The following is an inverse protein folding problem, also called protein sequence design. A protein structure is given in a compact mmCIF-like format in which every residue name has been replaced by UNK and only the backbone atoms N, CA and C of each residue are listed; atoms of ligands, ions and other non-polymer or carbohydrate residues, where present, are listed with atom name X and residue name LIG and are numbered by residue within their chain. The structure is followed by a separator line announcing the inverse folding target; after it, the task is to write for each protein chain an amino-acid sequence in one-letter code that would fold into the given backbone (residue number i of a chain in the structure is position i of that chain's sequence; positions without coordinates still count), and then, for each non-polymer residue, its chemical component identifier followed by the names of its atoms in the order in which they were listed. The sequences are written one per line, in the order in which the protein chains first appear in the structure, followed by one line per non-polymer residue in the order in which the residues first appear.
data_IF_269721973674
#
_entry.id   IF_269721973674
#
_cell.length_a   1.000
_cell.length_b   1.000
_cell.length_c   1.000
_cell.angle_alpha   90.00
_cell.angle_beta   90.00
_cell.angle_gamma   90.00
#
_symmetry.space_group_name_H-M   'P 1'
#
loop_
_entity.id
_entity.type
_entity.pdbx_description
1 polymer ?
#
# COMPACT_ATOMS: atom_id res chain seq x y z
N UNK A 1 -46.33 64.80 -8.27
CA UNK A 1 -46.69 63.39 -7.58
C UNK A 1 -45.43 62.84 -7.82
N UNK A 2 -44.44 62.71 -7.34
CA UNK A 2 -43.15 61.59 -7.86
C UNK A 2 -43.70 60.12 -6.90
N UNK A 3 -44.40 59.42 -7.70
CA UNK A 3 -44.42 57.94 -7.43
C UNK A 3 -42.79 57.22 -7.47
N UNK A 4 -41.72 56.58 -6.71
CA UNK A 4 -40.71 56.22 -6.77
C UNK A 4 -40.56 54.69 -7.01
N UNK A 5 -40.14 54.37 -7.82
CA UNK A 5 -40.24 52.86 -8.28
C UNK A 5 -38.84 52.06 -7.07
N UNK A 6 -39.43 51.41 -6.61
CA UNK A 6 -39.14 50.49 -5.25
C UNK A 6 -37.97 49.49 -5.93
N UNK A 7 -37.67 49.26 -6.57
CA UNK A 7 -36.06 48.23 -6.87
C UNK A 7 -35.97 47.52 -5.50
N UNK A 8 -36.87 46.58 -5.91
CA UNK A 8 -37.04 45.58 -4.26
C UNK A 8 -35.72 44.16 -5.27
N UNK A 9 -34.26 44.48 -4.75
CA UNK A 9 -32.87 43.77 -4.51
C UNK A 9 -33.77 42.05 -4.02
N UNK A 10 -33.85 41.22 -5.45
CA UNK A 10 -34.36 39.08 -5.02
C UNK A 10 -33.19 39.10 -4.19
N UNK A 11 -33.00 38.29 -3.06
CA UNK A 11 -31.63 38.03 -2.70
C UNK A 11 -31.62 36.84 -3.47
N UNK A 12 -30.38 36.56 -3.88
CA UNK A 12 -29.61 35.63 -4.67
C UNK A 12 -29.61 34.12 -3.91
N UNK A 13 -30.46 33.28 -4.65
CA UNK A 13 -30.83 32.07 -4.23
C UNK A 13 -29.50 31.39 -4.42
N UNK A 14 -29.14 30.72 -3.05
CA UNK A 14 -27.63 29.50 -3.24
C UNK A 14 -28.19 28.41 -4.05
N UNK A 15 -27.68 28.54 -5.35
CA UNK A 15 -27.57 27.20 -5.88
C UNK A 15 -27.26 26.11 -5.37
N UNK A 16 -27.61 25.15 -4.40
CA UNK A 16 -27.42 23.82 -4.07
C UNK A 16 -26.40 23.47 -5.46
N UNK A 17 -25.41 23.28 -5.39
CA UNK A 17 -23.99 22.91 -5.78
C UNK A 17 -24.53 21.34 -6.34
N UNK A 18 -25.01 20.99 -7.55
CA UNK A 18 -25.39 19.44 -7.58
C UNK A 18 -24.37 18.91 -8.16
N UNK A 19 -23.46 19.82 -8.87
CA UNK A 19 -22.37 18.83 -9.53
C UNK A 19 -20.81 20.09 -9.21
N UNK A 20 -19.68 19.58 -8.35
CA UNK A 20 -18.20 20.27 -8.86
C UNK A 20 -17.65 20.79 -10.17
N UNK A 21 -17.35 21.34 -11.01
CA UNK A 21 -16.05 21.89 -12.00
C UNK A 21 -15.04 22.32 -11.18
N UNK A 22 -13.81 20.83 -11.53
CA UNK A 22 -12.66 21.13 -11.42
C UNK A 22 -11.76 22.19 -11.81
N UNK A 23 -12.15 22.68 -13.29
CA UNK A 23 -11.79 24.03 -13.46
C UNK A 23 -12.23 25.32 -12.94
N UNK A 24 -13.08 25.07 -11.59
CA UNK A 24 -13.79 26.71 -11.41
C UNK A 24 -12.89 26.67 -10.01
N UNK A 25 -12.33 27.62 -9.97
CA UNK A 25 -11.63 28.01 -8.44
C UNK A 25 -12.26 28.05 -7.53
N UNK A 26 -13.83 28.67 -7.73
CA UNK A 26 -14.58 29.06 -6.28
C UNK A 26 -15.55 28.32 -5.75
N UNK A 27 -15.83 26.90 -6.74
CA UNK A 27 -16.34 25.36 -6.69
C UNK A 27 -15.50 24.37 -5.64
N UNK A 28 -14.23 24.89 -6.06
CA UNK A 28 -13.01 23.59 -6.12
C UNK A 28 -12.59 24.38 -4.46
N UNK A 29 -12.66 25.65 -4.10
CA UNK A 29 -12.29 25.28 -2.56
C UNK A 29 -13.50 25.34 -1.54
N UNK A 30 -14.98 25.65 -1.84
CA UNK A 30 -16.06 25.28 -1.33
C UNK A 30 -15.94 23.84 -1.42
N UNK A 31 -15.79 22.59 -2.04
CA UNK A 31 -15.38 21.23 -2.20
C UNK A 31 -14.43 21.07 -0.70
N UNK A 32 -13.41 21.91 -0.89
CA UNK A 32 -12.11 21.48 -0.02
C UNK A 32 -12.70 21.68 1.58
N UNK A 33 -12.98 22.69 1.67
CA UNK A 33 -13.73 22.88 2.89
C UNK A 33 -14.96 22.10 3.56
N UNK A 34 -15.83 21.12 2.14
CA UNK A 34 -16.75 20.18 3.14
C UNK A 34 -16.13 19.04 3.30
N UNK A 35 -14.80 18.64 2.36
CA UNK A 35 -13.94 17.55 2.24
C UNK A 35 -13.40 17.48 3.52
N UNK A 36 -12.89 18.52 4.18
CA UNK A 36 -12.38 18.96 5.51
C UNK A 36 -13.50 18.28 6.69
N UNK A 37 -14.32 19.00 6.26
CA UNK A 37 -15.54 18.93 7.29
C UNK A 37 -15.56 16.82 7.63
N UNK A 38 -16.04 16.53 6.13
CA UNK A 38 -16.60 15.13 5.99
C UNK A 38 -15.23 14.16 6.69
N UNK A 39 -14.19 14.41 6.29
CA UNK A 39 -12.91 13.56 6.78
C UNK A 39 -12.72 13.26 8.13
N UNK A 40 -13.09 14.71 8.98
CA UNK A 40 -12.95 14.96 9.91
C UNK A 40 -13.91 14.43 10.90
N UNK A 41 -15.08 14.47 10.42
CA UNK A 41 -16.37 14.03 11.69
C UNK A 41 -16.05 12.81 11.11
N UNK A 42 -16.01 12.03 9.85
CA UNK A 42 -16.27 10.59 10.25
C UNK A 42 -14.57 9.54 10.35
N UNK A 43 -13.62 10.86 10.87
CA UNK A 43 -12.78 10.11 10.91
C UNK A 43 -11.85 9.37 10.16
N UNK A 44 -12.05 9.73 8.64
CA UNK A 44 -11.35 9.14 7.21
C UNK A 44 -9.66 9.92 6.96
N UNK A 45 -9.15 9.63 8.53
CA UNK A 45 -7.48 10.29 8.42
C UNK A 45 -6.88 9.45 9.20
N UNK A 46 -5.38 9.53 8.76
CA UNK A 46 -5.00 8.40 9.96
C UNK A 46 -3.38 9.47 10.38
N UNK A 47 -2.96 9.76 11.69
CA UNK A 47 -2.03 10.81 12.09
C UNK A 47 -0.91 9.74 12.09
N UNK A 48 -0.27 10.28 10.76
CA UNK A 48 1.40 10.16 11.36
C UNK A 48 2.09 11.03 11.68
N UNK A 49 3.48 11.11 12.66
CA UNK A 49 4.40 11.85 12.86
C UNK A 49 3.65 13.29 13.09
N UNK A 50 2.55 13.23 13.51
CA UNK A 50 1.56 14.69 14.03
C UNK A 50 1.06 15.47 12.76
N UNK A 51 0.98 14.44 11.36
CA UNK A 51 0.65 15.48 10.19
C UNK A 51 -0.21 14.38 9.87
N UNK A 52 -1.64 15.06 9.25
CA UNK A 52 -2.76 14.20 8.88
C UNK A 52 -2.99 13.23 7.76
N UNK A 53 -3.00 12.25 7.37
CA UNK A 53 -3.30 11.89 5.85
C UNK A 53 -4.44 10.75 5.77
N UNK A 54 -5.05 11.31 4.75
CA UNK A 54 -6.42 11.07 4.06
C UNK A 54 -6.39 9.55 4.06
N UNK A 55 -7.08 8.95 4.52
CA UNK A 55 -7.66 7.17 3.96
C UNK A 55 -8.35 7.12 2.55
N UNK A 56 -8.05 6.01 1.87
CA UNK A 56 -8.43 5.86 0.75
C UNK A 56 -10.05 6.29 0.16
N UNK A 57 -10.75 6.04 1.78
CA UNK A 57 -12.23 6.28 1.10
C UNK A 57 -12.34 8.05 1.45
N UNK A 58 -11.54 9.24 2.07
CA UNK A 58 -11.63 10.29 1.98
C UNK A 58 -11.11 10.39 0.64
N UNK A 59 -10.31 10.47 -0.13
CA UNK A 59 -10.14 10.25 -1.74
C UNK A 59 -11.22 10.02 -2.46
N UNK A 60 -12.06 8.57 -2.06
CA UNK A 60 -13.05 8.42 -3.21
C UNK A 60 -14.43 9.01 -2.62
N UNK A 61 -14.51 9.89 -2.11
CA UNK A 61 -15.50 10.64 -1.50
C UNK A 61 -15.05 12.10 -2.14
N UNK A 62 -13.94 12.04 -2.45
CA UNK A 62 -13.25 13.79 -2.91
C UNK A 62 -13.89 13.46 -4.62
N UNK A 63 -13.59 12.20 -5.41
CA UNK A 63 -13.66 11.76 -7.00
C UNK A 63 -14.80 11.90 -6.88
N UNK A 64 -16.25 11.09 -5.79
CA UNK A 64 -17.80 10.90 -6.04
C UNK A 64 -17.94 12.71 -5.93
N UNK A 65 -17.50 13.26 -5.51
CA UNK A 65 -18.28 14.98 -5.50
C UNK A 65 -17.95 15.32 -7.30
N UNK A 66 -16.79 14.84 -7.50
CA UNK A 66 -16.43 15.34 -9.23
C UNK A 66 -17.21 14.45 -9.93
N UNK A 67 -17.92 13.57 -9.40
CA UNK A 67 -18.17 12.41 -10.85
C UNK A 67 -17.21 11.28 -11.31
N UNK A 68 -16.24 11.13 -10.56
CA UNK A 68 -15.26 10.52 -10.99
C UNK A 68 -15.04 9.18 -10.43
N UNK A 69 -15.00 8.03 -10.78
CA UNK A 69 -14.53 6.69 -9.95
C UNK A 69 -13.87 5.69 -10.47
N UNK A 70 -12.87 4.97 -9.44
CA UNK A 70 -12.35 4.49 -9.38
C UNK A 70 -12.57 3.11 -10.30
N UNK A 71 -11.82 2.69 -11.54
CA UNK A 71 -11.60 1.58 -11.80
C UNK A 71 -10.52 0.54 -12.21
N UNK A 72 -10.63 -0.42 -11.44
CA UNK A 72 -9.82 -1.48 -10.91
C UNK A 72 -9.30 -2.01 -12.76
N UNK A 73 -8.24 -1.54 -13.26
CA UNK A 73 -7.70 -1.90 -14.72
C UNK A 73 -7.64 -3.84 -14.46
N UNK A 74 -6.52 -3.71 -13.37
CA UNK A 74 -5.96 -5.31 -13.19
C UNK A 74 -5.52 -5.32 -11.83
N UNK A 75 -5.12 -6.60 -11.53
CA UNK A 75 -4.25 -6.68 -10.62
C UNK A 75 -3.42 -8.31 -10.87
N UNK A 76 -2.09 -8.11 -10.77
CA UNK A 76 -1.58 -8.83 -11.37
C UNK A 76 -0.24 -9.25 -10.43
N UNK A 77 -0.68 -11.19 -10.17
CA UNK A 77 0.18 -11.10 -9.32
C UNK A 77 1.84 -11.66 -9.70
N UNK A 78 2.68 -10.77 -9.24
CA UNK A 78 4.15 -10.51 -9.37
C UNK A 78 5.01 -11.13 -8.29
N UNK A 79 4.59 -12.28 -7.63
CA UNK A 79 5.25 -13.12 -6.49
C UNK A 79 6.31 -13.54 -6.83
N UNK A 80 7.01 -14.13 -6.19
CA UNK A 80 8.08 -15.05 -6.08
C UNK A 80 7.95 -16.16 -4.85
N UNK A 81 8.84 -17.11 -5.11
CA UNK A 81 9.04 -18.23 -4.06
C UNK A 81 8.91 -17.97 -2.74
N UNK A 82 9.54 -16.96 -2.28
CA UNK A 82 9.82 -16.14 -0.91
C UNK A 82 9.12 -14.99 -1.20
N UNK A 83 8.26 -14.84 -1.52
CA UNK A 83 7.52 -13.53 -1.53
C UNK A 83 6.21 -13.56 -2.46
N UNK A 84 4.93 -12.99 -1.04
CA UNK A 84 3.66 -12.67 -1.83
C UNK A 84 3.63 -10.92 -2.18
N UNK A 85 3.67 -10.93 -3.58
CA UNK A 85 3.66 -9.80 -4.30
C UNK A 85 2.34 -9.37 -5.13
N UNK A 86 1.86 -8.62 -4.81
CA UNK A 86 0.77 -7.91 -6.39
C UNK A 86 1.08 -6.56 -6.79
N UNK A 87 0.94 -6.18 -7.73
CA UNK A 87 0.64 -4.85 -8.52
C UNK A 87 -0.88 -4.80 -9.21
N UNK A 88 -1.21 -4.00 -9.08
CA UNK A 88 -2.32 -2.97 -8.85
C UNK A 88 -2.56 -1.96 -9.92
N UNK A 89 -3.36 -1.91 -11.41
CA UNK A 89 -3.59 -0.99 -11.95
C UNK A 89 -5.10 0.01 -11.82
N UNK A 90 -4.73 0.90 -11.63
CA UNK A 90 -6.65 1.46 -11.49
C UNK A 90 -6.29 2.91 -12.39
N UNK A 91 -7.90 3.06 -13.30
CA UNK A 91 -7.59 4.05 -13.78
C UNK A 91 -9.30 4.82 -12.96
N UNK A 92 -9.17 6.08 -13.00
CA UNK A 92 -9.78 7.14 -12.98
C UNK A 92 -11.07 7.40 -13.89
N UNK A 93 -12.01 7.15 -14.01
CA UNK A 93 -13.64 7.45 -14.70
C UNK A 93 -14.20 8.94 -14.43
N UNK A 94 -14.45 9.49 -15.60
CA UNK A 94 -15.05 10.49 -15.31
C UNK A 94 -16.48 10.35 -16.04
N UNK A 95 -17.76 10.20 -15.13
CA UNK A 95 -19.08 9.75 -15.19
C UNK A 95 -19.89 10.87 -16.26
N UNK A 96 -18.97 11.64 -16.12
CA UNK A 96 -19.85 13.23 -16.93
C UNK A 96 -19.45 13.38 -18.39
N UNK A 97 -17.80 13.32 -18.36
CA UNK A 97 -17.31 13.19 -19.84
C UNK A 97 -17.03 11.66 -20.71
N UNK A 98 -16.81 10.90 -19.73
CA UNK A 98 -17.05 9.32 -20.53
C UNK A 98 -15.69 9.14 -20.13
N UNK A 99 -14.75 9.90 -20.06
CA UNK A 99 -13.35 9.59 -20.66
C UNK A 99 -12.66 8.98 -19.16
N UNK A 100 -11.44 8.36 -19.12
CA UNK A 100 -10.45 8.14 -18.45
C UNK A 100 -9.84 9.82 -18.05
N UNK A 101 -9.92 10.38 -17.16
CA UNK A 101 -8.94 11.29 -16.21
C UNK A 101 -7.70 11.18 -15.32
N UNK A 102 -7.57 9.98 -14.92
CA UNK A 102 -6.53 9.61 -14.48
C UNK A 102 -5.69 8.10 -14.14
N UNK A 103 -5.00 7.79 -14.03
CA UNK A 103 -4.53 6.80 -13.36
C UNK A 103 -3.38 6.44 -12.46
N UNK A 104 -3.11 5.14 -11.69
CA UNK A 104 -2.46 5.19 -10.41
C UNK A 104 -1.91 3.34 -10.40
N UNK A 105 -0.66 3.26 -10.40
CA UNK A 105 -0.22 1.96 -10.19
C UNK A 105 0.46 1.77 -8.26
N UNK A 106 0.05 0.85 -8.18
CA UNK A 106 0.83 0.52 -6.84
C UNK A 106 1.20 -1.24 -6.87
N UNK A 107 2.00 -0.98 -5.86
CA UNK A 107 2.47 -2.40 -5.08
C UNK A 107 2.43 -2.39 -4.25
N UNK A 108 1.99 -4.08 -3.81
CA UNK A 108 1.83 -4.43 -2.20
C UNK A 108 3.08 -5.77 -2.11
N UNK A 109 3.62 -6.03 -0.85
CA UNK A 109 4.11 -7.02 -0.55
C UNK A 109 4.13 -7.18 0.59
N UNK A 110 4.26 -9.02 1.17
CA UNK A 110 4.32 -9.43 2.27
C UNK A 110 5.56 -9.00 3.00
N UNK A 111 6.81 -9.02 2.23
CA UNK A 111 8.00 -8.29 3.30
C UNK A 111 7.96 -6.94 3.28
N UNK A 112 6.88 -6.42 3.10
CA UNK A 112 6.70 -4.44 3.22
C UNK A 112 6.93 -5.00 5.21
N UNK A 113 7.40 -3.84 5.44
CA UNK A 113 7.13 -3.46 7.40
C UNK A 113 5.69 -4.22 8.26
N UNK A 114 5.67 -4.95 9.39
CA UNK A 114 4.04 -5.42 9.72
C UNK A 114 3.18 -6.25 8.76
N UNK A 115 3.87 -6.75 7.68
CA UNK A 115 3.19 -7.61 6.63
C UNK A 115 3.36 -8.58 5.71
N UNK A 116 4.37 -9.65 6.72
CA UNK A 116 5.01 -10.48 6.96
C UNK A 116 3.85 -11.37 7.29
N UNK A 117 2.82 -11.74 8.12
CA UNK A 117 1.79 -12.49 7.79
C UNK A 117 0.39 -12.22 7.48
N UNK A 118 0.84 -11.40 6.63
CA UNK A 118 -0.87 -10.96 6.14
C UNK A 118 -1.33 -12.24 5.20
N UNK A 119 -2.37 -12.66 4.83
CA UNK A 119 -3.15 -13.55 3.59
C UNK A 119 -2.53 -12.94 2.61
N UNK A 120 -2.47 -13.56 1.81
CA UNK A 120 -2.63 -13.06 -0.06
C UNK A 120 -3.63 -12.37 -0.54
N UNK A 121 -4.70 -12.70 0.06
CA UNK A 121 -6.05 -11.97 -0.28
C UNK A 121 -5.97 -10.07 0.23
N UNK A 122 -5.29 -10.28 1.39
CA UNK A 122 -5.21 -8.85 2.23
C UNK A 122 -4.17 -8.06 1.67
N UNK A 123 -2.76 -8.96 1.14
CA UNK A 123 -1.90 -8.21 0.38
C UNK A 123 -2.16 -7.44 -0.96
N UNK A 124 -3.36 -8.48 -2.00
CA UNK A 124 -4.01 -8.17 -3.00
C UNK A 124 -4.73 -7.20 -2.92
N UNK A 125 -5.60 -6.95 -1.50
CA UNK A 125 -6.79 -6.13 -1.34
C UNK A 125 -5.77 -4.47 -1.28
N UNK A 126 -4.75 -4.56 -0.40
CA UNK A 126 -3.95 -3.28 0.01
C UNK A 126 -3.23 -2.82 -1.70
N UNK A 127 -2.71 -3.52 -2.15
CA UNK A 127 -2.02 -3.07 -3.40
C UNK A 127 -3.35 -1.92 -4.31
N UNK A 128 -4.53 -2.78 -3.97
CA UNK A 128 -5.66 -2.09 -5.05
C UNK A 128 -6.10 -0.76 -4.50
N UNK A 129 -6.01 -0.50 -3.10
CA UNK A 129 -6.47 0.22 -2.26
C UNK A 129 -5.51 1.39 -2.53
N UNK A 130 -4.23 0.93 -2.43
CA UNK A 130 -2.75 2.43 -2.51
C UNK A 130 -3.20 2.44 -4.17
N UNK A 131 -3.22 1.75 -5.70
CA UNK A 131 -3.57 2.25 -6.39
C UNK A 131 -4.54 3.42 -6.41
N UNK A 132 -5.76 2.43 -5.92
CA UNK A 132 -6.95 3.92 -5.92
C UNK A 132 -6.68 5.53 -5.30
N UNK A 133 -5.80 5.10 -4.17
CA UNK A 133 -5.33 6.32 -3.53
C UNK A 133 -4.26 7.11 -4.74
N UNK A 134 -3.83 6.40 -5.12
CA UNK A 134 -2.48 6.84 -5.98
C UNK A 134 -3.34 7.51 -7.27
N UNK A 135 -4.36 6.93 -7.85
CA UNK A 135 -4.69 7.52 -8.98
C UNK A 135 -5.60 8.67 -8.59
N UNK A 136 -6.30 9.03 -7.65
CA UNK A 136 -7.11 9.94 -6.98
C UNK A 136 -5.90 11.12 -6.39
N UNK A 137 -4.73 10.72 -5.59
CA UNK A 137 -3.60 11.60 -5.35
C UNK A 137 -3.11 12.13 -6.52
N UNK A 138 -3.45 11.66 -7.92
CA UNK A 138 -2.79 12.56 -9.15
C UNK A 138 -3.23 13.78 -9.60
N UNK A 139 -4.53 13.53 -9.37
CA UNK A 139 -5.44 14.88 -10.04
C UNK A 139 -6.30 15.61 -8.93
N UNK A 140 -6.29 15.12 -8.22
CA UNK A 140 -6.74 15.85 -6.49
C UNK A 140 -6.11 16.09 -5.37
N UNK A 141 -4.44 15.99 -5.36
CA UNK A 141 -3.85 16.04 -4.34
C UNK A 141 -4.27 17.63 -3.46
N UNK A 142 -4.16 18.36 -4.72
CA UNK A 142 -4.14 19.72 -4.20
C UNK A 142 -5.45 20.65 -3.68
N UNK A 143 -6.82 19.82 -3.96
CA UNK A 143 -7.73 20.11 -2.82
C UNK A 143 -7.37 19.23 -1.38
N UNK A 144 -6.82 18.17 -1.75
CA UNK A 144 -6.68 17.38 -0.13
C UNK A 144 -5.72 18.61 0.22
N UNK A 145 -4.61 19.16 0.17
CA UNK A 145 -3.88 20.18 0.47
C UNK A 145 -4.82 21.42 1.25
N UNK A 146 -5.59 22.10 0.14
CA UNK A 146 -6.70 23.10 0.14
C UNK A 146 -7.26 22.64 1.77
N UNK A 147 -7.69 21.31 1.61
CA UNK A 147 -8.63 20.81 3.16
C UNK A 147 -7.77 20.66 4.26
N UNK A 148 -6.47 21.18 4.27
CA UNK A 148 -5.30 21.36 5.22
C UNK A 148 -4.88 19.46 5.75
N UNK A 149 -4.95 18.72 4.58
CA UNK A 149 -4.04 16.94 4.90
C UNK A 149 -3.28 17.11 4.15
N UNK A 150 -2.03 16.02 4.48
CA UNK A 150 -1.34 15.96 3.53
C UNK A 150 -2.05 15.40 2.04
N UNK A 151 -1.22 15.95 1.30
CA UNK A 151 -1.52 14.94 -0.33
C UNK A 151 -1.00 13.92 -0.23
N UNK A 152 -0.31 12.93 0.42
CA UNK A 152 -0.10 11.74 -0.01
C UNK A 152 -1.47 10.88 0.65
N UNK A 153 -1.86 9.80 0.35
CA UNK A 153 -2.79 8.55 0.78
C UNK A 153 -2.42 8.17 1.86
N UNK A 154 -2.86 7.76 2.51
CA UNK A 154 -2.33 7.24 4.08
C UNK A 154 -2.02 5.66 3.16
N UNK A 155 -2.14 4.93 2.70
CA UNK A 155 -2.15 3.85 2.41
C UNK A 155 -0.60 3.53 1.73
N UNK A 156 -0.14 4.41 1.46
CA UNK A 156 1.52 4.98 0.91
C UNK A 156 2.40 5.48 2.30
N UNK A 157 1.99 5.69 3.55
CA UNK A 157 2.77 5.93 4.42
C UNK A 157 3.68 4.47 5.38
N UNK A 158 4.88 4.17 5.17
CA UNK A 158 4.93 3.28 5.42
C UNK A 158 4.94 3.25 7.64
N UNK A 159 4.11 2.61 7.82
CA UNK A 159 3.28 3.21 9.52
C UNK A 159 4.32 3.04 10.47
N UNK A 160 5.61 1.58 10.18
CA UNK A 160 6.69 1.32 11.00
C UNK A 160 8.10 1.92 11.01
N UNK A 161 8.27 2.66 9.96
CA UNK A 161 9.80 3.49 10.32
C UNK A 161 9.90 4.73 10.84
N UNK A 162 8.94 5.47 11.44
CA UNK A 162 9.46 7.16 11.16
C UNK A 162 8.45 7.13 13.36
N UNK A 163 8.84 6.30 14.28
CA UNK A 163 9.38 6.64 15.44
C UNK A 163 10.29 7.40 15.85
N UNK A 164 10.45 8.65 15.52
CA UNK A 164 10.95 9.62 15.65
C UNK A 164 10.45 9.82 17.30
N UNK A 165 10.85 9.39 18.35
CA UNK A 165 10.35 10.33 19.74
C UNK A 165 10.80 11.71 19.81
N UNK A 166 9.33 12.21 19.79
CA UNK A 166 9.59 13.94 19.73
C UNK A 166 10.21 13.87 21.07
N UNK A 167 11.53 14.39 21.11
CA UNK A 167 12.05 15.60 22.01
C UNK A 167 11.22 16.83 22.27
N UNK A 168 10.92 17.17 22.94
CA UNK A 168 9.96 18.68 22.68
C UNK A 168 11.32 20.12 23.08
N UNK A 169 11.40 20.64 21.99
CA UNK A 169 12.00 21.61 21.62
C UNK A 169 11.21 22.64 20.68
N UNK A 170 10.64 23.60 21.82
CA UNK A 170 10.31 24.97 21.48
C UNK A 170 10.09 25.71 20.52
N UNK A 171 8.68 26.45 20.27
CA UNK A 171 8.39 27.37 19.75
C UNK A 171 9.97 28.06 19.17
N UNK A 172 9.69 28.76 17.65
CA UNK A 172 9.62 29.63 16.87
C UNK A 172 9.02 29.94 16.12
N UNK A 173 8.01 30.76 16.18
CA UNK A 173 7.36 31.47 15.06
C UNK A 173 7.82 32.45 13.85
N UNK A 174 7.29 32.82 12.70
CA UNK A 174 8.01 32.96 11.40
C UNK A 174 8.31 34.92 11.58
N UNK A 175 9.52 34.87 10.78
CA UNK A 175 9.88 35.73 9.46
C UNK A 175 9.54 35.70 8.40
N UNK A 176 9.06 36.08 7.18
CA UNK A 176 9.22 36.48 5.69
C UNK A 176 9.45 37.87 5.37
N UNK A 177 10.45 37.79 4.47
CA UNK A 177 10.65 38.51 3.22
C UNK A 177 11.77 38.96 2.67
N UNK A 178 12.22 39.19 1.30
CA UNK A 178 12.43 38.62 0.52
C UNK A 178 13.94 39.54 -0.20
N UNK A 179 14.85 38.27 -0.28
CA UNK A 179 16.02 38.98 -1.66
C UNK A 179 16.08 38.00 -2.66
N UNK A 180 15.60 38.76 -4.49
CA UNK A 180 15.68 38.59 -4.99
C UNK A 180 17.45 38.87 -5.63
N UNK A 181 18.43 37.62 -6.26
CA UNK A 181 18.78 38.16 -8.04
C UNK A 181 19.78 36.93 -8.27
N UNK A 182 19.62 36.76 -9.74
CA UNK A 182 20.53 36.40 -10.56
C UNK A 182 20.91 34.72 -10.66
N UNK A 183 20.57 34.33 -12.21
CA UNK A 183 20.89 32.72 -12.62
C UNK A 183 22.86 32.75 -12.83
N UNK A 184 22.97 31.41 -12.87
CA UNK A 184 24.28 31.36 -13.00
C UNK A 184 24.12 29.42 -13.34
N UNK A 185 24.42 29.04 -14.19
CA UNK A 185 24.46 27.81 -14.90
C UNK A 185 26.32 27.59 -15.04
N UNK A 186 27.48 26.59 -15.39
CA UNK A 186 27.23 25.21 -15.26
C UNK A 186 27.65 24.60 -14.51
N UNK A 187 27.77 23.12 -14.29
CA UNK A 187 28.66 22.16 -14.80
C UNK A 187 29.85 21.91 -13.98
N UNK A 188 30.67 20.95 -13.78
CA UNK A 188 30.07 18.92 -13.08
C UNK A 188 31.30 18.43 -11.96
N UNK A 189 30.92 18.18 -11.14
CA UNK A 189 31.90 17.11 -10.54
C UNK A 189 31.52 16.70 -9.64
N UNK A 190 31.96 14.79 -9.21
CA UNK A 190 32.89 14.03 -9.67
C UNK A 190 32.62 12.71 -8.68
N UNK A 191 32.93 11.28 -9.75
CA UNK A 191 32.43 10.20 -8.75
C UNK A 191 33.40 9.89 -7.81
N UNK A 192 33.29 9.48 -6.47
CA UNK A 192 34.53 8.74 -5.66
C UNK A 192 34.21 7.16 -5.56
N UNK A 193 34.84 6.52 -5.81
CA UNK A 193 34.25 4.95 -5.47
C UNK A 193 34.97 4.39 -4.29
N UNK A 194 33.99 3.59 -3.37
CA UNK A 194 34.56 2.86 -2.17
C UNK A 194 34.27 1.50 -2.43
N UNK A 195 35.55 0.33 -2.50
CA UNK A 195 35.75 -0.93 -2.51
C UNK A 195 35.83 -0.72 -0.93
N UNK A 196 34.81 -1.78 -0.71
CA UNK A 196 34.72 -2.75 1.36
C UNK A 196 34.35 -4.00 1.06
N UNK A 197 35.53 -4.64 0.97
CA UNK A 197 35.36 -6.35 1.23
C UNK A 197 34.16 -6.72 2.07
N UNK A 198 33.71 -8.23 1.91
CA UNK A 198 32.66 -8.78 2.44
C UNK A 198 32.81 -9.30 4.05
N UNK A 199 32.21 -8.73 4.82
CA UNK A 199 32.50 -9.96 5.77
C UNK A 199 31.27 -10.85 5.66
N UNK A 200 31.66 -12.24 6.28
CA UNK A 200 31.11 -13.30 5.96
C UNK A 200 30.07 -13.51 7.09
N UNK A 201 28.98 -13.60 7.22
CA UNK A 201 27.61 -14.17 7.59
C UNK A 201 27.70 -15.44 7.19
N UNK A 202 27.34 -16.43 7.81
CA UNK A 202 27.11 -17.76 7.18
C UNK A 202 25.96 -17.64 6.31
N UNK A 203 25.55 -17.79 5.34
CA UNK A 203 24.34 -18.25 4.63
C UNK A 203 23.70 -19.50 5.05
N UNK A 204 22.57 -19.04 5.85
CA UNK A 204 21.42 -20.14 5.88
C UNK A 204 20.87 -20.41 4.60
N UNK A 205 21.95 -22.04 4.28
CA UNK A 205 21.51 -22.43 2.62
C UNK A 205 19.95 -23.40 3.59
N UNK A 206 18.92 -22.99 2.45
CA UNK A 206 17.48 -23.75 2.40
C UNK A 206 17.36 -24.94 1.55
N UNK A 207 16.45 -25.80 2.21
CA UNK A 207 16.61 -26.80 1.86
C UNK A 207 16.48 -26.95 0.08
N UNK A 208 17.47 -27.73 -0.62
CA UNK A 208 17.32 -27.63 -2.28
C UNK A 208 16.35 -28.49 -2.79
N UNK A 209 15.47 -27.92 -3.91
CA UNK A 209 14.40 -28.51 -4.71
C UNK A 209 14.34 -29.94 -4.61
N UNK A 210 15.49 -30.54 -4.98
CA UNK A 210 15.51 -32.25 -4.48
C UNK A 210 15.60 -32.44 -3.59
N UNK A 211 15.64 -32.27 -2.66
CA UNK A 211 15.67 -32.59 -1.02
C UNK A 211 14.29 -32.27 -0.63
N UNK A 212 12.68 -31.61 -1.05
CA UNK A 212 11.90 -30.90 -0.89
C UNK A 212 10.99 -31.86 -2.19
N UNK A 213 11.34 -32.27 -2.86
CA UNK A 213 10.76 -33.01 -3.89
C UNK A 213 11.18 -34.85 -3.45
N UNK A 214 12.24 -35.20 -2.63
CA UNK A 214 12.65 -36.56 -2.10
C UNK A 214 11.45 -36.47 -0.60
N UNK A 215 11.41 -35.36 -0.04
CA UNK A 215 10.39 -35.44 1.52
C UNK A 215 9.09 -35.20 0.80
N UNK A 216 8.30 -35.00 0.38
CA UNK A 216 7.16 -35.00 -0.45
C UNK A 216 7.48 -36.39 -1.34
N UNK A 217 7.45 -37.16 -1.63
CA UNK A 217 7.20 -38.23 -2.36
C UNK A 217 7.54 -39.12 -0.93
N UNK A 218 8.13 -39.27 -0.02
CA UNK A 218 8.39 -40.29 1.20
C UNK A 218 7.08 -39.83 2.04
N UNK A 219 6.69 -38.88 2.39
CA UNK A 219 5.65 -38.64 2.55
C UNK A 219 3.97 -38.83 2.11
N UNK A 220 4.26 -39.34 0.73
CA UNK A 220 2.96 -39.94 -0.08
C UNK A 220 3.02 -41.71 0.21
N UNK A 221 4.03 -41.98 0.91
CA UNK A 221 3.83 -43.33 1.71
C UNK A 221 2.67 -43.87 2.01
N UNK A 222 2.21 -44.93 1.87
CA UNK A 222 1.04 -45.34 2.63
C UNK A 222 0.68 -45.55 4.30
N UNK A 223 1.98 -45.84 4.58
CA UNK A 223 2.16 -46.44 6.09
C UNK A 223 2.57 -44.75 6.83
N UNK A 224 2.47 -43.54 6.30
CA UNK A 224 2.85 -42.30 6.78
C UNK A 224 1.68 -41.79 7.30
N UNK A 225 0.99 -41.16 8.64
CA UNK A 225 -0.46 -40.88 9.06
C UNK A 225 0.23 -39.55 8.33
N UNK A 226 -1.54 -39.00 8.29
CA UNK A 226 -2.18 -37.87 7.75
C UNK A 226 -1.61 -37.18 8.73
N UNK A 227 -1.53 -37.13 9.74
CA UNK A 227 -1.42 -35.77 10.76
C UNK A 227 0.54 -35.67 10.43
N UNK A 228 1.36 -36.42 10.42
CA UNK A 228 2.62 -36.30 10.19
C UNK A 228 3.10 -35.39 9.02
N UNK A 229 1.90 -35.89 7.40
CA UNK A 229 1.93 -35.40 6.24
C UNK A 229 1.50 -34.39 6.32
N UNK A 230 0.82 -33.45 6.90
CA UNK A 230 -0.04 -32.41 6.92
C UNK A 230 1.42 -31.10 7.72
N UNK A 231 1.64 -31.66 9.33
CA UNK A 231 2.96 -30.83 9.98
C UNK A 231 4.36 -30.42 9.27
N UNK A 232 4.70 -31.86 8.67
CA UNK A 232 5.72 -31.88 7.39
C UNK A 232 5.74 -30.87 5.98
N UNK A 233 4.79 -30.73 5.39
CA UNK A 233 4.38 -30.25 4.30
C UNK A 233 3.92 -28.67 4.64
N UNK A 234 3.39 -28.28 6.23
CA UNK A 234 3.68 -26.71 6.52
C UNK A 234 4.84 -26.17 6.37
N UNK A 235 5.64 -26.91 7.00
CA UNK A 235 7.22 -26.36 7.15
C UNK A 235 7.94 -27.23 6.53
N UNK A 236 8.24 -27.63 5.26
CA UNK A 236 9.32 -27.97 4.13
C UNK A 236 9.61 -26.48 3.49
N UNK A 237 9.23 -25.66 3.33
CA UNK A 237 9.96 -24.46 2.90
C UNK A 237 10.56 -23.54 3.92
N UNK A 238 10.68 -23.84 4.58
CA UNK A 238 11.20 -23.85 5.89
C UNK A 238 12.30 -24.27 6.86
N UNK A 239 12.82 -25.62 6.12
CA UNK A 239 13.83 -26.51 5.97
C UNK A 239 15.13 -25.77 5.80
N UNK A 240 15.97 -25.67 6.60
CA UNK A 240 17.59 -25.88 6.18
C UNK A 240 18.07 -26.93 5.43
N UNK A 241 19.07 -27.19 4.91
CA UNK A 241 19.50 -27.84 4.12
C UNK A 241 20.09 -29.58 5.08
N UNK A 242 20.14 -28.82 5.94
CA UNK A 242 20.41 -30.10 7.19
C UNK A 242 19.30 -30.72 8.22
N UNK A 243 18.21 -30.30 8.66
CA UNK A 243 17.51 -31.13 8.95
C UNK A 243 16.39 -31.35 7.97
N UNK A 244 16.54 -30.54 6.36
CA UNK A 244 15.83 -31.38 5.51
C UNK A 244 16.81 -33.07 5.47
N UNK A 245 17.80 -33.18 5.41
CA UNK A 245 18.16 -34.57 5.27
C UNK A 245 18.15 -35.42 6.39
N UNK A 246 17.94 -34.42 7.57
CA UNK A 246 17.46 -35.43 8.81
C UNK A 246 16.29 -35.91 9.21
N UNK A 247 15.05 -34.97 8.35
CA UNK A 247 13.95 -35.31 8.28
C UNK A 247 13.76 -36.58 6.81
N UNK A 248 14.80 -37.07 5.89
CA UNK A 248 14.68 -37.67 5.00
C UNK A 248 15.00 -38.82 5.46
N UNK A 249 16.63 -39.03 6.67
CA UNK A 249 16.57 -40.34 7.11
C UNK A 249 15.36 -40.39 8.04
N UNK A 250 14.90 -39.71 8.92
CA UNK A 250 13.97 -40.29 9.66
C UNK A 250 12.95 -40.70 8.96
N UNK A 251 12.17 -40.05 7.99
CA UNK A 251 10.96 -40.74 7.14
C UNK A 251 11.50 -42.05 6.91
N UNK A 252 12.39 -42.32 6.00
CA UNK A 252 12.83 -43.55 5.31
C UNK A 252 12.79 -44.49 6.66
N UNK A 253 13.38 -44.56 7.59
CA UNK A 253 13.67 -45.05 9.19
C UNK A 253 12.19 -45.33 9.29
N UNK A 254 11.21 -44.43 9.22
CA UNK A 254 9.57 -44.52 9.84
C UNK A 254 8.86 -45.78 9.19
N UNK A 255 9.58 -45.08 8.01
CA UNK A 255 8.95 -46.11 6.91
C UNK A 255 9.28 -47.67 6.89
N UNK A 256 10.62 -47.96 6.85
CA UNK A 256 10.81 -49.00 7.24
C UNK A 256 10.82 -49.71 8.41
N UNK A 257 10.74 -49.28 9.44
CA UNK A 257 10.22 -50.09 10.74
C UNK A 257 8.69 -50.19 10.72
N UNK A 258 7.59 -49.06 10.38
CA UNK A 258 6.11 -49.49 9.91
C UNK A 258 5.74 -50.84 9.09
N UNK A 259 7.09 -50.67 7.86
CA UNK A 259 6.94 -51.87 6.83
C UNK A 259 7.44 -53.30 7.34
N UNK A 260 8.27 -53.15 8.13
CA UNK A 260 9.08 -54.31 9.39
C UNK A 260 8.00 -55.00 10.22
N UNK A 261 7.26 -53.67 10.68
CA UNK A 261 6.12 -54.07 11.59
C UNK A 261 4.98 -54.93 11.05
N UNK A 262 4.30 -54.35 10.06
CA UNK A 262 3.08 -54.98 9.27
C UNK A 262 3.50 -56.36 8.43
N UNK A 263 5.07 -56.74 7.94
CA UNK A 263 5.43 -57.79 7.88
C UNK A 263 5.86 -59.02 9.03
N UNK A 264 6.10 -58.11 9.96
CA UNK A 264 5.46 -59.59 11.11
C UNK A 264 4.14 -60.05 11.84
N UNK A 265 3.57 -59.07 11.16
CA UNK A 265 2.09 -59.31 11.86
C UNK A 265 1.07 -59.74 11.49
N UNK A 266 1.67 -60.11 9.68
CA UNK A 266 0.86 -60.74 8.32
C UNK A 266 1.16 -62.70 8.42
#
# INVERSE_FOLDING_TARGET
MNEAIKTTKEPARKNKVESYDISRSDETLHLATDLAKFIKDNKLSTTVQGKEFVNVEGWQYAGSRLGIVPIVDHVINVSTETELKYQAKVTLFDLRSGHTVGAGFAVCSNKENGKKFYQEFAIMSMAQTRAIGKAYRNILAWIIRAAGYEPTPAEEMDYAGNTTEVKPALVVAPEAAPVTVAAEAPAPMKAVPAEAAPVETPAVTYATASQKEEIIRLLNHPVITRQEKTKMLLNINRLDEERATQAIAKLRKAIDDRENGESAAA
#
